data_IF_425766051401
#
_entry.id   IF_425766051401
#
_cell.length_a   1.000
_cell.length_b   1.000
_cell.length_c   1.000
_cell.angle_alpha   90.00
_cell.angle_beta   90.00
_cell.angle_gamma   90.00
#
_symmetry.space_group_name_H-M   'P 1'
#
loop_
_entity.id
_entity.type
_entity.pdbx_description
1 polymer ?
#
# COMPACT_ATOMS: atom_id res chain seq x y z
N UNK A 1 25.72 -14.41 9.13
CA UNK A 1 25.47 -13.02 7.93
C UNK A 1 24.64 -13.85 7.06
N UNK A 2 23.40 -13.20 6.61
CA UNK A 2 22.58 -13.34 5.50
C UNK A 2 23.60 -12.49 4.42
N UNK A 3 23.92 -13.53 3.41
CA UNK A 3 24.36 -13.51 2.28
C UNK A 3 22.70 -12.49 1.48
N UNK A 4 23.27 -11.39 0.62
CA UNK A 4 22.48 -10.73 -0.15
C UNK A 4 22.01 -11.76 -1.17
N UNK A 5 21.07 -11.74 -1.33
CA UNK A 5 19.97 -12.94 -2.19
C UNK A 5 20.51 -12.23 -3.44
N UNK A 6 21.10 -12.70 -4.46
CA UNK A 6 21.24 -12.20 -6.00
C UNK A 6 20.42 -12.34 -6.67
N UNK A 7 19.32 -12.88 -6.33
CA UNK A 7 17.89 -12.63 -6.84
C UNK A 7 16.84 -11.91 -6.08
N UNK A 8 15.96 -10.54 -6.45
CA UNK A 8 15.36 -9.70 -6.02
C UNK A 8 13.66 -10.92 -5.64
N UNK A 9 13.64 -11.24 -4.52
CA UNK A 9 12.19 -12.24 -4.56
C UNK A 9 10.74 -11.42 -5.50
N UNK A 10 10.78 -13.14 -6.24
CA UNK A 10 9.46 -12.61 -7.36
C UNK A 10 8.43 -12.07 -7.00
N UNK A 11 7.96 -12.22 -5.46
CA UNK A 11 6.64 -11.53 -4.56
C UNK A 11 6.64 -9.97 -4.23
N UNK A 12 8.06 -9.82 -4.17
CA UNK A 12 8.08 -8.27 -3.80
C UNK A 12 8.39 -7.37 -4.96
N UNK A 13 8.37 -8.21 -6.66
CA UNK A 13 8.57 -7.42 -7.75
C UNK A 13 6.93 -7.66 -8.29
N UNK A 14 6.65 -8.72 -7.54
CA UNK A 14 4.68 -8.70 -8.10
C UNK A 14 4.09 -7.25 -7.14
N UNK A 15 4.59 -7.26 -5.81
CA UNK A 15 4.05 -6.36 -5.02
C UNK A 15 4.13 -4.60 -5.78
N UNK A 16 5.15 -4.69 -6.46
CA UNK A 16 5.55 -3.45 -6.91
C UNK A 16 4.85 -3.02 -7.69
N UNK A 17 4.63 -3.78 -9.10
CA UNK A 17 3.71 -3.74 -10.31
C UNK A 17 1.75 -3.40 -9.52
N UNK A 18 1.61 -4.48 -8.86
CA UNK A 18 0.88 -4.04 -8.40
C UNK A 18 0.43 -2.57 -7.76
N UNK A 19 1.71 -2.06 -6.58
CA UNK A 19 1.23 -0.61 -6.59
C UNK A 19 1.36 0.02 -7.43
N UNK A 20 2.10 -0.11 -8.60
CA UNK A 20 1.94 0.79 -10.20
C UNK A 20 0.27 1.02 -10.59
N UNK A 21 0.04 -0.25 -10.63
CA UNK A 21 -1.07 -0.60 -11.41
C UNK A 21 -2.55 -0.18 -10.45
N UNK A 22 -2.45 0.00 -9.09
CA UNK A 22 -3.43 0.00 -8.48
C UNK A 22 -4.35 1.68 -8.61
N UNK A 23 -3.28 2.96 -8.32
CA UNK A 23 -2.90 3.95 -8.13
C UNK A 23 -3.72 4.60 -9.44
N UNK A 24 -3.81 4.31 -10.45
CA UNK A 24 -4.62 4.39 -12.22
C UNK A 24 -5.56 3.92 -12.25
N UNK A 25 -5.86 2.70 -11.39
CA UNK A 25 -7.15 1.94 -11.47
C UNK A 25 -8.04 2.70 -10.25
N UNK A 26 -8.09 3.41 -9.50
CA UNK A 26 -8.35 3.86 -8.56
C UNK A 26 -8.67 5.20 -8.04
N UNK A 27 -9.95 5.77 -7.91
CA UNK A 27 -9.78 7.45 -7.74
C UNK A 27 -8.88 8.10 -6.63
N UNK A 28 -9.36 7.11 -5.44
CA UNK A 28 -8.87 7.27 -4.29
C UNK A 28 -7.75 6.39 -3.30
N UNK A 29 -6.69 6.92 -2.98
CA UNK A 29 -5.43 6.24 -2.67
C UNK A 29 -5.65 6.66 -1.25
N UNK A 30 -5.96 6.29 0.20
CA UNK A 30 -5.81 6.34 1.61
C UNK A 30 -4.91 5.59 2.22
N UNK A 31 -3.95 6.11 2.65
CA UNK A 31 -2.84 5.94 3.81
C UNK A 31 -3.56 5.76 5.24
N UNK A 32 -3.92 4.22 5.71
CA UNK A 32 -4.58 3.92 7.25
C UNK A 32 -2.95 3.64 7.98
N UNK A 33 -2.80 4.40 9.26
CA UNK A 33 -1.55 3.95 10.37
C UNK A 33 -2.33 2.99 11.17
N UNK A 34 -1.93 1.52 10.95
CA UNK A 34 -1.88 0.59 11.75
C UNK A 34 -1.56 0.43 12.97
N UNK A 35 -0.53 1.85 14.02
CA UNK A 35 0.19 1.23 14.64
C UNK A 35 -1.10 0.74 16.52
N UNK A 36 -2.17 1.83 16.35
CA UNK A 36 -2.94 1.35 17.49
C UNK A 36 -4.11 0.49 17.27
N UNK A 37 -4.34 -0.03 15.59
CA UNK A 37 -5.38 -0.88 15.29
C UNK A 37 -4.91 -2.76 15.24
N UNK A 38 -5.80 -3.68 16.28
CA UNK A 38 -5.91 -4.65 16.53
C UNK A 38 -6.21 -5.45 15.26
N UNK A 39 -5.10 -6.64 15.10
CA UNK A 39 -5.85 -6.96 13.96
C UNK A 39 -6.69 -8.26 14.16
N UNK A 40 -7.40 -8.24 15.09
CA UNK A 40 -9.17 -8.56 15.47
C UNK A 40 -10.21 -7.90 14.81
N UNK A 41 -9.38 -6.09 14.88
CA UNK A 41 -10.64 -5.61 14.46
C UNK A 41 -10.67 -5.25 12.86
N UNK A 42 -9.35 -5.45 12.29
CA UNK A 42 -9.23 -5.74 10.93
C UNK A 42 -10.21 -6.63 10.12
N UNK A 43 -10.43 -7.75 10.74
CA UNK A 43 -10.98 -8.95 10.08
C UNK A 43 -12.73 -8.38 10.05
N UNK A 44 -13.58 -7.82 10.42
CA UNK A 44 -14.50 -7.08 10.28
C UNK A 44 -14.78 -6.02 9.23
N UNK A 45 -13.79 -5.38 9.41
CA UNK A 45 -13.63 -3.91 8.36
C UNK A 45 -13.00 -4.38 7.30
N UNK A 46 -12.74 -5.69 7.11
CA UNK A 46 -12.44 -6.40 5.65
C UNK A 46 -13.71 -7.44 5.07
N UNK A 47 -14.46 -8.08 5.80
CA UNK A 47 -15.52 -8.62 5.51
C UNK A 47 -16.66 -7.57 4.78
N UNK A 48 -16.79 -6.06 5.66
CA UNK A 48 -17.53 -5.42 5.16
C UNK A 48 -16.98 -4.33 3.77
N UNK A 49 -15.66 -4.22 3.68
CA UNK A 49 -15.59 -3.35 2.61
C UNK A 49 -14.74 -3.98 1.48
N UNK A 50 -14.95 -5.18 1.51
CA UNK A 50 -14.45 -6.33 0.38
C UNK A 50 -14.58 -6.17 -0.77
N UNK A 51 -16.04 -5.73 -1.06
CA UNK A 51 -16.22 -5.02 -2.60
C UNK A 51 -15.66 -4.63 -2.94
N UNK A 52 -15.91 -3.06 -2.13
CA UNK A 52 -15.78 -1.74 -2.52
C UNK A 52 -14.04 -1.18 -2.33
N UNK A 53 -13.37 -1.73 -1.19
CA UNK A 53 -12.02 -1.18 -1.26
C UNK A 53 -10.74 -2.39 -1.07
N UNK A 54 -10.10 -2.03 -2.25
CA UNK A 54 -8.94 -2.73 -2.07
C UNK A 54 -7.62 -2.21 -0.78
N UNK A 55 -7.87 -3.34 0.13
CA UNK A 55 -6.96 -3.13 1.09
C UNK A 55 -5.76 -4.06 1.25
N UNK A 56 -4.25 -3.53 1.01
CA UNK A 56 -3.13 -3.84 0.80
C UNK A 56 -2.12 -3.57 1.78
N UNK A 57 -1.03 -4.58 2.21
CA UNK A 57 -0.10 -4.25 3.27
C UNK A 57 1.11 -4.47 2.22
N UNK A 58 2.11 -3.26 2.10
CA UNK A 58 3.44 -3.27 1.79
C UNK A 58 4.38 -2.81 2.69
N UNK A 59 5.63 -3.69 2.44
CA UNK A 59 6.37 -2.76 3.01
C UNK A 59 7.15 -1.30 2.48
N UNK A 60 6.97 -0.59 3.43
CA UNK A 60 7.36 1.15 2.73
C UNK A 60 8.84 1.43 2.09
N UNK A 61 9.67 0.21 2.46
CA UNK A 61 10.87 0.00 1.20
C UNK A 61 10.03 0.15 0.09
N UNK A 62 9.52 -1.04 -0.35
CA UNK A 62 8.82 -1.39 -1.76
C UNK A 62 8.18 0.23 -1.99
N UNK A 63 7.30 0.21 -1.19
CA UNK A 63 5.74 1.21 -1.60
C UNK A 63 6.52 3.28 -2.11
N UNK A 64 7.48 2.94 -1.41
CA UNK A 64 8.65 4.25 -1.37
C UNK A 64 9.02 4.49 -3.00
N UNK A 65 9.50 3.28 -3.61
CA UNK A 65 10.20 3.68 -4.63
C UNK A 65 9.35 2.91 -5.79
N UNK A 66 8.02 2.50 -5.17
CA UNK A 66 6.85 2.56 -6.43
C UNK A 66 6.23 3.74 -6.62
N UNK A 67 5.93 4.43 -5.38
CA UNK A 67 5.17 6.25 -5.45
C UNK A 67 6.70 7.04 -6.24
N UNK A 68 7.77 6.49 -5.83
CA UNK A 68 8.92 7.39 -6.33
C UNK A 68 8.43 7.41 -8.33
N UNK A 69 8.12 6.54 -9.27
CA UNK A 69 8.22 6.17 -10.47
C UNK A 69 6.38 6.69 -10.64
N UNK A 70 5.47 7.12 -9.88
CA UNK A 70 4.48 7.88 -10.29
C UNK A 70 4.50 9.20 -10.31
N UNK A 71 4.10 9.88 -10.95
CA UNK A 71 4.16 11.60 -11.12
C UNK A 71 2.75 12.16 -11.27
N UNK A 72 1.99 11.01 -9.93
CA UNK A 72 0.97 11.38 -9.71
C UNK A 72 0.78 13.22 -8.14
N UNK A 73 -0.34 14.01 -8.55
CA UNK A 73 -0.06 14.89 -7.57
C UNK A 73 -0.77 14.23 -6.70
N UNK A 74 -0.14 14.33 -4.95
CA UNK A 74 -0.28 14.01 -4.13
C UNK A 74 0.39 13.01 -3.61
N UNK A 75 1.23 12.21 -4.27
CA UNK A 75 2.25 11.34 -4.00
C UNK A 75 3.69 11.72 -2.77
N UNK A 76 3.83 12.81 -3.14
CA UNK A 76 4.71 13.54 -2.66
C UNK A 76 4.42 13.82 -1.16
N UNK A 77 3.69 14.07 -0.90
CA UNK A 77 3.16 14.13 0.69
C UNK A 77 2.70 12.77 1.17
N UNK A 78 2.03 11.94 0.35
CA UNK A 78 2.10 10.37 0.95
C UNK A 78 2.79 9.89 1.29
N UNK A 79 4.48 9.90 0.28
CA UNK A 79 5.74 9.01 1.00
C UNK A 79 6.39 10.11 1.92
N UNK A 80 5.86 11.10 2.46
CA UNK A 80 6.43 11.86 3.88
C UNK A 80 5.73 11.28 5.18
N UNK A 81 4.38 10.51 4.86
CA UNK A 81 3.64 9.80 5.95
C UNK A 81 3.98 8.79 5.85
N UNK A 82 4.51 7.68 5.10
CA UNK A 82 4.87 6.62 5.31
C UNK A 82 5.82 6.22 6.44
N UNK A 83 5.09 6.44 7.80
CA UNK A 83 6.37 6.25 8.69
C UNK A 83 5.44 5.01 9.53
N UNK A 84 6.25 4.08 9.83
CA UNK A 84 5.84 2.46 11.23
C UNK A 84 4.78 1.67 10.08
N UNK A 85 3.94 1.13 10.90
CA UNK A 85 3.14 0.49 10.38
C UNK A 85 2.02 0.84 9.87
N UNK A 86 2.00 0.59 7.94
CA UNK A 86 1.02 1.28 7.30
C UNK A 86 0.05 0.75 6.26
N UNK A 87 -1.30 0.52 5.95
CA UNK A 87 -1.75 -0.13 5.27
C UNK A 87 -2.51 0.99 4.21
N UNK A 88 -2.62 0.61 2.44
CA UNK A 88 -3.05 1.17 1.91
C UNK A 88 -4.74 0.80 1.54
N UNK A 89 -5.31 1.56 1.36
CA UNK A 89 -6.73 1.85 0.49
C UNK A 89 -7.12 2.31 -0.35
N UNK A 90 -7.32 1.23 -1.64
CA UNK A 90 -7.72 2.12 -2.97
C UNK A 90 -9.04 1.56 -2.82
N UNK A 91 -10.02 2.90 -3.56
CA UNK A 91 -11.35 2.86 -3.69
C UNK A 91 -11.84 4.08 -5.13
N UNK A 92 -12.82 3.96 -4.88
CA UNK A 92 -13.83 4.64 -5.76
C UNK A 92 -15.12 5.74 -5.33
N UNK A 93 -15.05 5.31 -3.99
CA UNK A 93 -15.62 6.14 -3.54
C UNK A 93 -15.48 7.57 -2.96
N UNK A 94 -16.04 8.29 -2.92
CA UNK A 94 -16.29 10.61 -3.02
C UNK A 94 -14.96 9.85 -1.32
N UNK A 95 -14.28 10.67 -1.30
CA UNK A 95 -12.79 10.94 -0.09
C UNK A 95 -13.96 11.80 0.76
#
# INVERSE_FOLDING_TARGET
MHENRTEYPKKKAQMYQLLQDLPKKYNVTALVRMEKVRGSQLLPLRKKLQNEVKIVSIKDKIARKAFEKLDIPGIKKLKEKLTGQCLFMFTNMSP
#
